data_IF_309677279224
#
_entry.id   IF_309677279224
#
_cell.length_a   1.000
_cell.length_b   1.000
_cell.length_c   1.000
_cell.angle_alpha   90.00
_cell.angle_beta   90.00
_cell.angle_gamma   90.00
#
_symmetry.space_group_name_H-M   'P 1'
#
loop_
_entity.id
_entity.type
_entity.pdbx_description
1 polymer ?
#
# COMPACT_ATOMS: atom_id res chain seq x y z
N UNK A 1 85.02 38.13 15.71
CA UNK A 1 83.64 38.42 16.21
C UNK A 1 83.38 37.71 16.68
N UNK A 2 82.80 36.85 17.86
CA UNK A 2 81.57 35.88 18.28
C UNK A 2 81.93 34.69 17.42
N UNK A 3 82.87 33.22 18.30
CA UNK A 3 82.45 32.55 19.45
C UNK A 3 81.24 31.94 19.54
N UNK A 4 81.65 30.57 19.70
CA UNK A 4 80.93 29.87 20.37
C UNK A 4 79.54 29.50 20.65
N UNK A 5 78.93 28.88 20.67
CA UNK A 5 78.02 28.04 22.04
C UNK A 5 77.02 26.70 21.26
N UNK A 6 77.72 25.74 22.01
CA UNK A 6 76.73 24.43 22.01
C UNK A 6 76.17 24.07 23.35
N UNK A 7 75.14 23.17 22.94
CA UNK A 7 74.11 22.93 23.90
C UNK A 7 72.48 22.52 23.50
N UNK A 8 72.08 21.13 22.86
CA UNK A 8 72.19 19.86 23.71
C UNK A 8 70.89 19.21 23.94
N UNK A 9 71.18 17.70 23.76
CA UNK A 9 70.00 17.11 24.07
C UNK A 9 68.51 17.30 23.88
N UNK A 10 67.50 16.05 23.03
CA UNK A 10 67.47 14.51 23.45
C UNK A 10 66.18 14.21 23.06
N UNK A 11 65.87 13.04 22.49
CA UNK A 11 64.02 12.32 22.54
C UNK A 11 63.17 13.48 22.16
N UNK A 12 62.30 13.37 20.97
CA UNK A 12 61.36 12.43 21.75
C UNK A 12 60.43 11.97 19.78
N UNK A 13 60.63 10.89 19.31
CA UNK A 13 59.98 10.41 18.53
C UNK A 13 58.36 10.06 19.24
N UNK A 14 57.52 10.06 18.19
CA UNK A 14 55.84 9.67 18.45
C UNK A 14 54.94 10.72 18.80
N UNK A 15 54.24 11.81 17.86
CA UNK A 15 52.90 11.44 18.24
C UNK A 15 52.36 12.45 16.72
N UNK A 16 52.14 11.50 15.76
CA UNK A 16 51.03 12.48 14.77
C UNK A 16 50.05 11.40 14.08
N UNK A 17 49.76 10.45 14.95
CA UNK A 17 48.64 9.16 14.91
C UNK A 17 47.61 9.30 16.02
N UNK A 18 47.09 10.65 16.34
CA UNK A 18 46.32 10.66 16.89
C UNK A 18 44.99 11.56 17.18
N UNK A 19 44.99 11.76 15.60
CA UNK A 19 43.56 12.98 14.90
C UNK A 19 42.37 11.97 14.04
N UNK A 20 42.99 10.74 13.88
CA UNK A 20 41.84 9.86 13.08
C UNK A 20 40.89 9.11 13.89
N UNK A 21 40.84 9.07 15.61
CA UNK A 21 40.26 8.38 16.37
C UNK A 21 39.20 8.99 16.81
N UNK A 22 39.05 10.20 16.88
CA UNK A 22 37.86 10.82 17.42
C UNK A 22 36.53 10.97 16.97
N UNK A 23 36.95 10.52 15.23
CA UNK A 23 35.69 10.84 14.20
C UNK A 23 35.08 9.02 14.29
N UNK A 24 35.77 8.29 14.55
CA UNK A 24 35.06 6.98 14.80
C UNK A 24 33.58 6.68 15.85
N UNK A 25 34.61 7.50 16.81
CA UNK A 25 33.25 6.80 18.15
C UNK A 25 32.28 7.99 18.49
N UNK A 26 32.01 8.72 17.50
CA UNK A 26 30.42 9.16 17.58
C UNK A 26 29.50 9.06 16.87
N UNK A 27 29.47 8.13 16.07
CA UNK A 27 28.62 7.32 15.78
C UNK A 27 27.68 5.78 16.26
N UNK A 28 28.04 5.52 17.55
CA UNK A 28 27.60 4.31 18.37
C UNK A 28 26.60 4.52 19.73
N UNK A 29 25.88 6.26 19.62
CA UNK A 29 25.52 6.70 20.28
C UNK A 29 23.97 6.45 19.86
N UNK A 30 23.66 6.30 19.31
CA UNK A 30 22.03 6.24 18.27
C UNK A 30 21.38 5.02 18.48
N UNK A 31 22.04 3.96 19.01
CA UNK A 31 21.48 2.54 19.85
C UNK A 31 20.36 2.74 21.08
N UNK A 32 20.04 3.84 21.19
CA UNK A 32 19.23 4.52 22.63
C UNK A 32 17.23 4.73 22.21
N UNK A 33 17.43 4.55 20.72
CA UNK A 33 15.71 4.69 20.90
C UNK A 33 15.19 3.48 19.88
N UNK A 34 15.64 2.57 19.78
CA UNK A 34 14.68 1.58 19.39
C UNK A 34 14.45 0.16 20.18
N UNK A 35 13.62 0.64 21.82
CA UNK A 35 13.58 -0.37 22.77
C UNK A 35 11.75 -0.99 22.11
N UNK A 36 11.24 -1.11 21.12
CA UNK A 36 10.07 -1.60 20.64
C UNK A 36 10.46 -2.67 20.02
N UNK A 37 9.94 -4.23 19.85
CA UNK A 37 10.07 -5.01 18.53
C UNK A 37 8.78 -4.37 17.58
N UNK A 38 9.07 -4.21 16.07
CA UNK A 38 8.64 -4.05 14.97
C UNK A 38 6.98 -4.64 14.97
N UNK A 39 6.47 -5.52 15.69
CA UNK A 39 5.83 -6.00 15.83
C UNK A 39 4.38 -5.30 16.64
N UNK A 40 5.00 -5.02 17.16
CA UNK A 40 4.16 -3.78 18.44
C UNK A 40 4.17 -1.78 18.27
N UNK A 41 4.61 -1.89 16.97
CA UNK A 41 4.53 -0.89 16.50
C UNK A 41 2.92 -0.08 16.43
N UNK A 42 2.66 1.07 17.00
CA UNK A 42 1.30 1.60 17.58
C UNK A 42 0.76 1.01 15.95
N UNK A 43 0.95 1.56 14.59
CA UNK A 43 0.69 1.19 13.25
C UNK A 43 0.20 -0.21 13.46
N UNK A 44 0.90 -1.09 13.62
CA UNK A 44 0.89 -2.49 13.07
C UNK A 44 -0.13 -3.23 14.24
N UNK A 45 -0.35 -2.66 15.67
CA UNK A 45 -1.39 -2.72 16.67
C UNK A 45 -3.17 -2.52 16.01
N UNK A 46 -3.19 -1.15 15.54
CA UNK A 46 -4.01 -0.72 14.47
C UNK A 46 -4.04 -1.88 13.38
N UNK A 47 -3.08 -2.27 12.68
CA UNK A 47 -3.46 -3.67 11.82
C UNK A 47 -4.03 -4.76 12.22
N UNK A 48 -3.72 -4.90 13.23
CA UNK A 48 -4.22 -6.26 13.82
C UNK A 48 -5.48 -6.25 14.49
N UNK A 49 -6.39 -5.11 15.01
CA UNK A 49 -7.26 -4.47 15.13
C UNK A 49 -8.38 -4.58 14.08
N UNK A 50 -8.18 -3.70 13.06
CA UNK A 50 -8.34 -3.87 11.56
C UNK A 50 -8.51 -5.11 11.27
N UNK A 51 -7.68 -5.99 11.14
CA UNK A 51 -8.07 -7.97 11.31
C UNK A 51 -9.07 -7.82 11.43
N UNK A 52 -8.95 -7.87 12.90
CA UNK A 52 -10.22 -8.66 13.66
C UNK A 52 -11.26 -8.20 13.45
N UNK A 53 -11.69 -6.78 13.60
CA UNK A 53 -12.62 -6.00 12.56
C UNK A 53 -13.46 -6.60 11.67
N UNK A 54 -12.40 -6.75 10.89
CA UNK A 54 -12.79 -7.34 9.92
C UNK A 54 -13.24 -8.77 9.84
N UNK A 55 -12.70 -9.74 10.77
CA UNK A 55 -13.38 -11.23 10.73
C UNK A 55 -15.05 -11.19 11.51
N UNK A 56 -14.60 -10.53 12.57
CA UNK A 56 -16.12 -10.03 13.05
C UNK A 56 -17.14 -9.82 12.34
N UNK A 57 -17.09 -8.33 11.42
CA UNK A 57 -18.00 -8.18 10.32
C UNK A 57 -18.23 -9.55 9.57
N UNK A 58 -17.13 -9.94 8.66
CA UNK A 58 -17.68 -10.75 7.48
C UNK A 58 -18.57 -12.21 8.23
N UNK A 59 -18.04 -12.13 9.87
CA UNK A 59 -18.87 -13.21 10.66
C UNK A 59 -20.26 -12.67 10.96
N UNK A 60 -20.84 -11.89 11.14
CA UNK A 60 -22.03 -11.16 10.93
C UNK A 60 -22.63 -10.97 10.12
N UNK A 61 -22.18 -11.20 8.84
CA UNK A 61 -22.44 -10.24 7.22
C UNK A 61 -24.12 -10.68 6.67
N UNK A 62 -24.60 -12.01 7.11
CA UNK A 62 -25.55 -12.49 6.88
C UNK A 62 -26.60 -12.00 7.69
N UNK A 63 -26.46 -12.06 9.05
CA UNK A 63 -27.04 -11.81 10.08
C UNK A 63 -27.79 -10.46 10.17
N UNK A 64 -26.40 -9.77 10.69
CA UNK A 64 -26.61 -8.01 10.92
C UNK A 64 -25.89 -7.52 9.96
N UNK A 65 -26.75 -7.10 8.57
CA UNK A 65 -26.39 -5.87 7.58
C UNK A 65 -25.38 -4.52 8.27
N UNK A 66 -26.01 -3.82 9.23
CA UNK A 66 -25.37 -2.55 9.50
C UNK A 66 -24.47 -3.12 10.66
N UNK A 67 -24.66 -4.13 10.96
CA UNK A 67 -22.97 -4.34 11.68
C UNK A 67 -21.95 -3.98 10.95
N UNK A 68 -22.03 -5.14 10.40
CA UNK A 68 -21.09 -4.91 9.18
C UNK A 68 -20.77 -4.39 8.35
N UNK A 69 -21.22 -3.04 7.98
CA UNK A 69 -21.37 -2.12 7.23
C UNK A 69 -20.71 -1.03 8.19
N UNK A 70 -21.05 -1.05 9.38
CA UNK A 70 -20.30 0.02 10.80
C UNK A 70 -18.73 -1.01 11.06
N UNK A 71 -18.57 -1.94 11.21
CA UNK A 71 -17.20 -2.44 11.78
C UNK A 71 -16.27 -3.14 10.39
N UNK A 72 -16.72 -2.82 9.06
CA UNK A 72 -16.33 -3.02 8.13
C UNK A 72 -15.85 -0.87 7.89
N UNK A 73 -16.59 -0.15 8.13
CA UNK A 73 -16.02 0.89 7.71
C UNK A 73 -15.39 1.38 8.85
N UNK A 74 -15.60 1.19 9.84
CA UNK A 74 -14.21 1.48 11.15
C UNK A 74 -13.01 0.84 10.46
N UNK A 75 -12.80 -0.57 10.32
CA UNK A 75 -11.67 -0.99 9.55
C UNK A 75 -11.06 -0.12 8.47
N UNK A 76 -11.87 0.26 7.54
CA UNK A 76 -11.51 1.39 6.51
C UNK A 76 -10.76 2.87 7.13
N UNK A 77 -11.90 2.76 7.92
CA UNK A 77 -11.31 4.42 8.45
C UNK A 77 -9.51 4.03 9.31
N UNK A 78 -9.60 3.32 9.88
CA UNK A 78 -8.24 2.62 11.02
C UNK A 78 -7.11 2.93 9.78
N UNK A 79 -7.25 2.14 8.53
CA UNK A 79 -6.66 2.22 7.66
C UNK A 79 -5.40 3.33 7.55
N UNK A 80 -6.40 4.70 7.04
CA UNK A 80 -5.76 5.47 6.70
C UNK A 80 -5.22 6.49 8.58
N UNK A 81 -5.49 5.98 9.46
CA UNK A 81 -5.27 6.24 10.35
C UNK A 81 -4.25 5.52 10.66
N UNK A 82 -3.79 4.37 10.54
CA UNK A 82 -2.02 3.37 10.68
C UNK A 82 -1.14 4.10 9.73
N UNK A 83 -1.39 4.58 8.96
CA UNK A 83 -0.25 5.05 8.07
C UNK A 83 -0.37 6.97 8.60
N UNK A 84 -1.12 7.16 9.24
CA UNK A 84 -0.76 8.44 9.81
C UNK A 84 -0.46 8.23 11.07
N UNK A 85 -0.92 7.54 11.89
CA UNK A 85 0.52 7.27 12.92
C UNK A 85 2.21 7.01 12.69
N UNK A 86 1.88 6.02 11.85
CA UNK A 86 3.66 5.53 11.15
C UNK A 86 4.36 6.61 10.99
N UNK A 87 3.95 7.45 9.99
CA UNK A 87 4.73 9.20 10.07
C UNK A 87 4.89 9.62 10.80
N UNK A 88 3.84 10.05 12.17
CA UNK A 88 3.82 10.90 13.41
C UNK A 88 4.78 10.11 14.39
N UNK A 89 4.94 9.36 14.57
CA UNK A 89 5.59 8.59 15.54
C UNK A 89 7.06 7.99 14.99
N UNK A 90 7.20 8.53 13.43
CA UNK A 90 8.74 7.55 13.60
C UNK A 90 8.72 6.14 13.03
N UNK A 91 7.30 5.35 13.23
CA UNK A 91 7.24 4.08 13.31
C UNK A 91 6.80 3.60 11.53
N UNK A 92 7.67 3.92 11.02
CA UNK A 92 7.36 3.70 9.63
C UNK A 92 8.42 1.92 9.41
N UNK A 93 7.86 1.08 8.80
CA UNK A 93 8.34 -0.50 8.58
C UNK A 93 7.71 -1.11 7.06
N UNK A 94 8.96 -2.09 6.93
CA UNK A 94 8.15 -2.65 5.33
C UNK A 94 6.70 -4.18 5.77
N UNK A 95 7.06 -4.01 7.31
CA UNK A 95 5.88 -5.45 7.41
C UNK A 95 4.94 -4.70 7.80
N UNK A 96 4.94 -3.20 8.70
CA UNK A 96 3.50 -2.57 8.67
C UNK A 96 3.21 -2.59 7.35
N UNK A 97 3.93 -1.62 6.19
CA UNK A 97 3.56 -1.69 4.86
C UNK A 97 2.64 -3.06 4.15
N UNK A 98 3.12 -3.75 4.44
CA UNK A 98 3.30 -5.28 3.99
C UNK A 98 1.11 -5.91 4.43
N UNK A 99 1.17 -5.53 6.13
CA UNK A 99 0.61 -5.97 6.80
C UNK A 99 -1.21 -5.35 6.65
N UNK A 100 -0.56 -4.14 6.09
CA UNK A 100 -1.52 -2.89 5.60
C UNK A 100 -2.24 -3.27 4.43
N UNK A 101 -1.03 -3.48 3.29
CA UNK A 101 -1.65 -4.07 2.10
C UNK A 101 -2.44 -5.34 1.74
N UNK A 102 -1.95 -6.08 2.23
CA UNK A 102 -2.58 -7.11 2.77
C UNK A 102 -3.84 -7.69 3.47
N UNK A 103 -3.73 -6.46 4.19
CA UNK A 103 -5.37 -6.72 5.05
C UNK A 103 -6.48 -5.65 4.34
N UNK A 104 -6.24 -4.77 3.25
CA UNK A 104 -6.72 -4.15 2.57
C UNK A 104 -7.72 -5.38 1.24
N UNK A 105 -6.37 -5.83 0.72
CA UNK A 105 -6.83 -6.90 -0.11
C UNK A 105 -7.60 -8.13 0.07
N UNK A 106 -7.23 -8.65 1.34
CA UNK A 106 -8.12 -9.57 1.29
C UNK A 106 -9.30 -8.97 2.01
N UNK A 107 -9.99 -7.71 2.30
CA UNK A 107 -10.97 -6.74 3.04
C UNK A 107 -11.81 -6.90 1.93
N UNK A 108 -11.30 -5.92 0.85
CA UNK A 108 -11.85 -5.97 -0.60
C UNK A 108 -12.35 -7.22 -0.81
N UNK A 109 -11.28 -8.15 -1.07
CA UNK A 109 -11.72 -9.61 -1.43
C UNK A 109 -13.08 -10.47 -0.63
N UNK A 110 -13.05 -10.41 0.40
CA UNK A 110 -14.21 -11.10 1.24
C UNK A 110 -15.43 -10.30 0.85
N UNK A 111 -15.41 -8.78 0.76
CA UNK A 111 -16.24 -8.02 0.31
C UNK A 111 -17.07 -8.77 -1.09
N UNK A 112 -16.18 -8.49 -1.86
CA UNK A 112 -16.70 -9.17 -3.27
C UNK A 112 -17.04 -10.37 -3.40
N UNK A 113 -16.32 -11.41 -2.55
CA UNK A 113 -17.09 -12.65 -2.38
C UNK A 113 -18.60 -12.63 -2.12
N UNK A 114 -18.58 -11.99 -1.02
CA UNK A 114 -20.40 -11.59 -0.42
C UNK A 114 -21.28 -11.08 -1.10
N UNK A 115 -20.55 -10.55 -2.05
CA UNK A 115 -21.27 -9.24 -3.06
C UNK A 115 -21.84 -10.47 -4.27
N UNK A 116 -20.71 -11.33 -5.26
CA UNK A 116 -20.88 -12.74 -5.64
C UNK A 116 -22.10 -14.08 -5.26
N UNK A 117 -21.87 -13.61 -3.89
CA UNK A 117 -23.32 -14.80 -3.41
C UNK A 117 -24.68 -13.98 -3.86
N UNK A 118 -25.20 -12.76 -3.01
CA UNK A 118 -25.81 -11.83 -2.90
C UNK A 118 -26.30 -11.68 -4.45
N UNK A 119 -25.27 -11.38 -5.38
CA UNK A 119 -26.04 -11.13 -7.02
C UNK A 119 -25.52 -12.39 -7.77
N UNK A 120 -26.28 -13.36 -7.83
CA UNK A 120 -25.72 -14.81 -8.67
C UNK A 120 -25.51 -14.60 -9.97
N UNK A 121 -26.61 -13.49 -10.33
CA UNK A 121 -26.54 -13.25 -12.29
C UNK A 121 -25.57 -12.41 -12.56
N UNK A 122 -24.67 -11.84 -11.47
CA UNK A 122 -23.30 -10.64 -12.10
C UNK A 122 -22.28 -11.73 -11.31
N UNK A 123 -22.13 -12.74 -11.08
CA UNK A 123 -21.11 -13.97 -10.15
C UNK A 123 -19.84 -13.61 -11.26
N UNK A 124 -20.35 -13.72 -12.63
CA UNK A 124 -18.54 -13.19 -13.14
C UNK A 124 -18.04 -11.96 -13.03
N UNK A 125 -19.21 -10.83 -13.17
CA UNK A 125 -18.33 -9.76 -12.92
C UNK A 125 -17.62 -9.42 -11.46
N UNK A 126 -18.16 -9.99 -10.29
CA UNK A 126 -17.08 -9.79 -9.23
C UNK A 126 -16.13 -10.65 -8.94
N UNK A 127 -16.25 -11.66 -9.48
CA UNK A 127 -14.95 -12.66 -9.55
C UNK A 127 -14.34 -11.86 -10.63
N UNK A 128 -14.06 -11.51 -11.66
CA UNK A 128 -13.40 -10.69 -12.50
C UNK A 128 -12.30 -9.52 -11.83
N UNK A 129 -13.26 -8.67 -10.97
CA UNK A 129 -13.38 -7.71 -9.94
C UNK A 129 -12.25 -8.44 -8.78
N UNK A 130 -12.66 -8.98 -8.87
CA UNK A 130 -11.49 -9.69 -7.50
C UNK A 130 -10.29 -10.24 -8.27
N UNK A 131 -10.15 -10.81 -9.56
CA UNK A 131 -8.95 -11.28 -9.70
C UNK A 131 -8.13 -10.17 -10.09
N UNK A 132 -8.98 -9.41 -11.12
CA UNK A 132 -7.93 -8.55 -11.59
C UNK A 132 -7.39 -7.69 -10.39
N UNK A 133 -8.40 -7.26 -9.19
CA UNK A 133 -7.28 -6.23 -7.84
C UNK A 133 -6.53 -6.99 -7.58
N UNK A 134 -6.35 -8.85 -6.87
CA UNK A 134 -5.24 -9.19 -6.56
C UNK A 134 -4.03 -9.30 -7.66
N UNK A 135 -4.77 -9.38 -8.51
CA UNK A 135 -3.53 -9.81 -9.70
C UNK A 135 -2.91 -8.23 -10.44
N UNK A 136 -3.21 -7.08 -10.31
CA UNK A 136 -2.37 -6.05 -10.70
C UNK A 136 -2.16 -5.47 -9.45
N UNK A 137 -2.25 -5.92 -8.23
CA UNK A 137 -1.80 -5.30 -6.88
C UNK A 137 -0.45 -6.26 -6.98
N UNK A 138 -0.65 -7.95 -7.03
CA UNK A 138 0.39 -8.34 -6.84
C UNK A 138 1.73 -7.93 -7.66
N UNK A 139 1.20 -8.19 -8.96
CA UNK A 139 2.26 -7.93 -9.95
C UNK A 139 3.27 -6.19 -9.80
N UNK A 140 2.21 -5.49 -9.55
CA UNK A 140 2.97 -4.27 -9.08
C UNK A 140 3.82 -4.02 -8.12
N UNK A 141 3.37 -4.86 -7.08
CA UNK A 141 4.59 -5.25 -5.57
C UNK A 141 5.77 -5.91 -6.26
N UNK A 142 5.62 -6.70 -6.98
CA UNK A 142 6.47 -7.89 -7.49
C UNK A 142 7.48 -6.69 -8.44
N UNK A 143 6.79 -5.99 -9.53
CA UNK A 143 7.92 -5.34 -10.46
C UNK A 143 8.56 -3.93 -9.71
N UNK A 144 8.09 -3.82 -8.73
CA UNK A 144 8.73 -2.72 -7.73
C UNK A 144 9.86 -2.96 -7.24
N UNK A 145 9.58 -4.12 -6.53
CA UNK A 145 10.87 -4.76 -5.56
C UNK A 145 11.93 -5.51 -6.85
N UNK A 146 11.10 -6.07 -8.05
CA UNK A 146 12.48 -5.75 -8.79
C UNK A 146 13.44 -4.76 -9.61
N UNK A 147 12.48 -3.45 -9.83
CA UNK A 147 13.11 -2.30 -10.11
C UNK A 147 13.95 -1.72 -8.69
N UNK A 148 13.42 -1.70 -7.87
CA UNK A 148 14.73 -1.30 -6.53
C UNK A 148 15.76 -2.17 -6.70
N UNK A 149 16.04 -3.00 -7.58
CA UNK A 149 17.43 -4.19 -7.34
C UNK A 149 17.92 -3.54 -8.95
N UNK A 150 17.38 -3.07 -9.53
CA UNK A 150 18.36 -2.13 -11.00
C UNK A 150 18.41 -0.55 -10.65
N UNK A 151 19.54 -0.58 -9.71
CA UNK A 151 19.90 0.72 -10.05
C UNK A 151 20.38 1.21 -11.34
N UNK A 152 20.27 2.49 -11.83
CA UNK A 152 20.94 3.40 -12.36
C UNK A 152 20.43 3.10 -13.82
N UNK A 153 18.77 2.93 -14.59
CA UNK A 153 18.62 3.99 -15.86
C UNK A 153 16.71 4.79 -15.76
N UNK A 154 16.77 5.27 -16.65
CA UNK A 154 15.27 6.40 -16.29
C UNK A 154 14.10 4.96 -16.79
N UNK A 155 13.66 4.91 -15.80
CA UNK A 155 12.21 3.86 -16.35
C UNK A 155 10.80 4.98 -15.87
N UNK A 156 11.10 5.75 -16.45
CA UNK A 156 10.69 7.52 -16.03
C UNK A 156 9.30 7.40 -16.94
N UNK A 157 9.35 6.70 -18.63
CA UNK A 157 8.57 8.26 -19.60
C UNK A 157 7.52 7.22 -20.14
N UNK A 158 7.15 5.70 -19.57
CA UNK A 158 6.27 4.77 -19.91
C UNK A 158 5.15 4.41 -19.22
N UNK A 159 4.50 5.67 -18.45
CA UNK A 159 3.27 5.63 -17.65
C UNK A 159 2.56 6.56 -18.03
N UNK A 160 0.88 5.53 -18.53
CA UNK A 160 -0.31 6.56 -18.89
C UNK A 160 -0.47 7.76 -18.31
N UNK A 161 -1.15 9.13 -19.06
CA UNK A 161 -1.14 10.19 -18.00
C UNK A 161 -2.05 9.86 -17.03
N UNK A 162 -2.94 9.12 -17.07
CA UNK A 162 -4.07 8.89 -15.90
C UNK A 162 -3.51 7.62 -14.42
N UNK A 163 -2.70 6.72 -15.05
CA UNK A 163 -1.25 6.83 -13.73
C UNK A 163 -0.47 7.62 -13.33
N UNK A 164 -0.10 8.17 -14.04
CA UNK A 164 0.50 9.53 -13.24
C UNK A 164 0.29 9.94 -12.64
N UNK A 165 -1.69 10.75 -12.93
CA UNK A 165 -2.17 11.81 -12.27
C UNK A 165 -2.84 10.44 -10.98
N UNK A 166 -3.08 9.51 -11.34
CA UNK A 166 -3.54 9.14 -10.11
C UNK A 166 -2.49 9.05 -8.58
N UNK A 167 -0.83 8.80 -9.08
CA UNK A 167 -0.43 8.31 -8.05
C UNK A 167 0.38 9.67 -7.68
N UNK A 168 0.30 10.91 -8.14
CA UNK A 168 1.14 11.97 -8.43
C UNK A 168 -0.26 13.10 -7.01
N UNK A 169 -1.50 12.44 -7.74
CA UNK A 169 -2.63 13.75 -6.96
C UNK A 169 -3.43 12.51 -5.55
N UNK A 170 -2.41 12.88 -4.80
CA UNK A 170 -2.86 12.10 -3.26
C UNK A 170 -4.78 12.08 -3.42
N UNK A 171 -5.09 12.99 -2.77
CA UNK A 171 -6.62 13.32 -3.07
C UNK A 171 -7.76 12.99 -4.47
N UNK A 172 -6.86 12.58 -5.12
CA UNK A 172 -7.59 11.77 -6.79
C UNK A 172 -7.44 10.06 -6.28
N UNK A 173 -6.12 9.94 -5.70
CA UNK A 173 -6.12 8.27 -5.37
C UNK A 173 -7.13 7.65 -4.38
N UNK A 174 -7.71 8.69 -3.10
CA UNK A 174 -8.29 8.37 -2.16
C UNK A 174 -9.75 8.42 -2.78
N UNK A 175 -9.83 9.59 -2.97
CA UNK A 175 -11.13 9.70 -3.75
C UNK A 175 -12.00 8.13 -4.88
N UNK A 176 -10.89 7.48 -5.82
CA UNK A 176 -11.17 6.37 -6.25
C UNK A 176 -11.30 5.05 -5.25
N UNK A 177 -10.28 5.15 -4.65
CA UNK A 177 -10.10 3.92 -3.39
C UNK A 177 -11.47 3.44 -2.61
N UNK A 178 -11.66 5.08 -1.98
CA UNK A 178 -12.90 5.69 -0.97
C UNK A 178 -14.04 4.72 -1.78
N UNK A 179 -14.43 5.64 -3.19
CA UNK A 179 -15.35 5.00 -4.06
C UNK A 179 -15.44 3.60 -4.19
N UNK A 180 -14.41 3.09 -4.52
CA UNK A 180 -14.79 1.56 -4.59
C UNK A 180 -15.67 0.65 -3.23
N UNK A 181 -14.64 0.83 -2.09
CA UNK A 181 -14.92 0.23 -0.66
C UNK A 181 -16.69 0.93 -0.35
N UNK A 182 -16.63 1.91 -0.98
CA UNK A 182 -18.30 2.55 -0.22
C UNK A 182 -19.12 2.15 -1.40
N UNK A 183 -18.99 1.85 -2.95
CA UNK A 183 -19.71 1.14 -3.78
C UNK A 183 -20.29 0.09 -3.54
N UNK A 184 -19.20 -0.94 -3.05
CA UNK A 184 -19.21 -2.07 -2.72
C UNK A 184 -20.36 -2.35 -1.49
N UNK A 185 -20.18 -1.47 -0.18
CA UNK A 185 -21.14 -1.47 1.20
C UNK A 185 -22.01 -1.11 0.39
N UNK A 186 -21.95 0.08 -0.26
CA UNK A 186 -23.90 0.14 -0.56
C UNK A 186 -24.39 -0.69 -1.57
N UNK A 187 -24.13 -1.68 -2.64
CA UNK A 187 -24.41 -2.86 -3.29
C UNK A 187 -24.93 -4.04 -2.11
N UNK A 188 -23.86 -3.82 -0.61
CA UNK A 188 -23.84 -4.97 0.24
C UNK A 188 -25.61 -4.81 0.75
N UNK A 189 -25.26 -3.25 1.07
CA UNK A 189 -26.42 -2.90 2.13
C UNK A 189 -27.72 -3.37 0.99
N UNK A 190 -28.10 -2.38 -0.04
CA UNK A 190 -29.17 -2.56 -1.26
C UNK A 190 -29.53 -3.83 -1.24
N UNK A 191 -28.28 -4.83 -1.75
CA UNK A 191 -28.71 -6.39 -2.43
C UNK A 191 -29.65 -7.29 -1.19
N UNK A 192 -30.81 -7.62 -1.80
CA UNK A 192 -31.88 -8.33 -0.88
C UNK A 192 -30.93 -10.03 -2.24
N UNK A 193 -31.10 -11.12 -0.77
CA UNK A 193 -30.73 -12.62 -1.53
C UNK A 193 -31.42 -13.31 -2.78
N UNK A 194 -30.47 -13.08 -3.64
CA UNK A 194 -30.65 -13.47 -4.97
C UNK A 194 -31.05 -11.95 -5.88
N UNK A 195 -30.87 -11.27 -5.80
CA UNK A 195 -31.17 -10.09 -6.83
C UNK A 195 -30.20 -9.74 -7.69
N UNK A 196 -30.87 -9.03 -8.44
CA UNK A 196 -30.30 -8.34 -9.78
C UNK A 196 -29.84 -7.21 -9.58
N UNK A 197 -28.56 -7.20 -9.73
CA UNK A 197 -27.87 -5.64 -9.57
C UNK A 197 -28.93 -4.14 -10.26
N UNK A 198 -29.47 -4.80 -11.51
CA UNK A 198 -29.77 -3.62 -11.93
C UNK A 198 -31.44 -3.37 -11.41
N UNK A 199 -32.22 -4.65 -10.91
CA UNK A 199 -33.25 -4.22 -10.37
C UNK A 199 -32.98 -3.80 -8.89
N UNK A 200 -31.82 -4.12 -8.14
CA UNK A 200 -31.86 -3.57 -6.96
C UNK A 200 -31.52 -1.62 -7.15
N UNK A 201 -30.46 -1.46 -7.80
CA UNK A 201 -30.36 0.17 -8.20
C UNK A 201 -31.60 0.64 -8.37
N UNK A 202 -32.11 0.12 -9.46
CA UNK A 202 -33.93 0.81 -9.95
C UNK A 202 -35.23 1.09 -8.68
N UNK A 203 -34.75 -0.40 -7.36
CA UNK A 203 -35.74 0.09 -6.48
C UNK A 203 -34.90 1.00 -5.69
N UNK A 204 -34.18 0.59 -5.05
CA UNK A 204 -33.61 2.07 -4.82
C UNK A 204 -33.63 3.50 -5.43
N UNK A 205 -33.25 3.92 -6.38
CA UNK A 205 -33.87 4.81 -6.96
C UNK A 205 -35.31 5.56 -7.19
N UNK A 206 -36.18 4.00 -6.79
CA UNK A 206 -37.83 4.68 -7.07
C UNK A 206 -38.26 4.78 -5.57
N UNK A 207 -37.62 4.05 -4.69
CA UNK A 207 -37.45 5.11 -4.15
C UNK A 207 -37.18 6.12 -2.89
N UNK A 208 -35.90 6.35 -3.51
CA UNK A 208 -35.66 7.94 -3.52
C UNK A 208 -34.41 7.27 -2.07
N UNK A 209 -33.61 6.32 -1.99
CA UNK A 209 -33.30 6.06 -1.33
C UNK A 209 -31.92 6.79 -1.24
N UNK A 210 -31.16 7.01 -0.04
CA UNK A 210 -30.08 7.94 0.36
C UNK A 210 -28.76 7.17 -0.31
N UNK A 211 -29.10 5.64 0.06
CA UNK A 211 -28.35 5.08 -0.83
C UNK A 211 -27.54 4.76 -2.04
N UNK A 212 -29.05 5.32 -3.04
CA UNK A 212 -28.99 5.80 -4.25
C UNK A 212 -27.72 6.78 -4.37
N UNK A 213 -28.16 8.04 -4.06
CA UNK A 213 -27.00 8.90 -4.26
C UNK A 213 -26.03 8.42 -4.08
N UNK A 214 -25.89 7.99 -2.86
CA UNK A 214 -24.58 7.27 -2.58
C UNK A 214 -23.52 6.39 -3.78
N UNK A 215 -24.77 6.01 -3.97
CA UNK A 215 -24.35 4.81 -5.22
C UNK A 215 -23.87 5.52 -6.66
N UNK A 216 -24.35 6.85 -6.82
CA UNK A 216 -24.26 7.64 -8.24
C UNK A 216 -22.91 8.35 -8.12
N UNK A 217 -22.63 8.95 -6.89
CA UNK A 217 -21.46 9.21 -6.28
C UNK A 217 -20.19 8.57 -6.24
N UNK A 218 -20.36 7.57 -6.15
CA UNK A 218 -19.06 6.55 -6.24
C UNK A 218 -19.05 5.85 -7.71
N UNK A 219 -19.81 5.45 -7.98
CA UNK A 219 -20.00 4.59 -9.29
C UNK A 219 -18.95 4.99 -10.32
N UNK A 220 -18.74 6.45 -10.72
CA UNK A 220 -17.28 7.14 -11.40
C UNK A 220 -16.01 6.99 -10.92
N UNK A 221 -15.71 6.53 -9.64
CA UNK A 221 -14.95 6.61 -9.34
C UNK A 221 -14.31 5.55 -9.07
N UNK A 222 -15.20 4.41 -8.49
CA UNK A 222 -14.73 2.71 -8.92
C UNK A 222 -14.95 2.56 -10.26
N UNK A 223 -15.18 2.80 -11.60
CA UNK A 223 -15.35 2.41 -12.53
C UNK A 223 -13.58 2.74 -12.96
N UNK A 224 -12.90 4.40 -12.76
CA UNK A 224 -11.51 4.84 -13.07
C UNK A 224 -10.46 3.64 -12.30
N UNK A 225 -11.21 2.93 -11.06
CA UNK A 225 -10.30 2.33 -10.26
C UNK A 225 -10.31 1.11 -10.97
N UNK A 226 -11.08 0.58 -11.72
CA UNK A 226 -11.06 -0.14 -12.14
C UNK A 226 -10.29 -0.68 -13.51
N UNK A 227 -9.91 0.69 -14.32
CA UNK A 227 -9.78 1.16 -14.95
C UNK A 227 -7.85 1.52 -14.64
N UNK A 228 -7.84 2.02 -13.90
CA UNK A 228 -6.23 1.89 -13.61
C UNK A 228 -5.72 0.71 -13.10
N UNK A 229 -6.35 -0.28 -12.72
CA UNK A 229 -6.31 -1.44 -12.03
C UNK A 229 -5.67 -2.46 -13.17
N UNK A 230 -6.17 -2.31 -14.36
CA UNK A 230 -6.21 -3.00 -15.75
C UNK A 230 -4.95 -2.30 -16.58
N UNK A 231 -4.17 -0.92 -16.20
CA UNK A 231 -3.30 -0.26 -16.73
C UNK A 231 -1.95 -0.49 -15.81
N UNK A 232 -2.19 -0.38 -14.61
CA UNK A 232 -1.17 -0.78 -13.83
C UNK A 232 -0.73 -2.65 -14.02
N UNK A 233 -1.79 -3.24 -13.98
CA UNK A 233 -0.89 -4.55 -14.51
C UNK A 233 -0.64 -4.98 -16.03
N UNK A 234 -0.90 -3.75 -16.94
CA UNK A 234 -0.06 -3.58 -17.71
C UNK A 234 1.34 -3.50 -17.58
N UNK A 235 1.13 -2.19 -17.07
CA UNK A 235 2.54 -1.34 -16.70
C UNK A 235 3.52 -2.51 -15.81
N UNK A 236 3.14 -3.10 -14.50
CA UNK A 236 4.25 -3.92 -14.12
C UNK A 236 4.38 -5.11 -14.85
N UNK A 237 3.62 -5.56 -15.89
CA UNK A 237 4.57 -6.90 -16.67
C UNK A 237 5.48 -6.04 -17.36
N UNK A 238 5.07 -5.00 -18.39
CA UNK A 238 6.50 -3.87 -19.25
C UNK A 238 7.45 -4.05 -18.12
N UNK A 239 7.52 -3.45 -17.32
CA UNK A 239 8.54 -3.52 -16.37
C UNK A 239 9.19 -4.93 -15.77
N UNK A 240 8.51 -6.13 -15.83
CA UNK A 240 9.07 -7.59 -15.34
C UNK A 240 10.00 -7.67 -16.97
N UNK A 241 9.48 -7.45 -18.18
CA UNK A 241 9.74 -7.66 -19.51
C UNK A 241 11.53 -6.98 -19.61
N UNK A 242 11.08 -6.10 -19.10
CA UNK A 242 12.50 -5.03 -19.41
C UNK A 242 13.86 -5.65 -18.13
N UNK A 243 13.04 -6.02 -17.18
CA UNK A 243 13.78 -6.37 -15.88
C UNK A 243 14.74 -7.71 -16.67
N UNK A 244 14.07 -8.32 -17.34
CA UNK A 244 14.56 -9.83 -17.84
C UNK A 244 15.63 -9.39 -19.12
N UNK A 245 15.12 -8.26 -19.77
CA UNK A 245 16.25 -7.66 -21.01
C UNK A 245 17.35 -7.20 -20.64
N UNK A 246 17.26 -6.58 -19.49
CA UNK A 246 18.71 -6.39 -18.87
C UNK A 246 19.22 -7.19 -18.05
N UNK A 247 18.75 -8.02 -17.54
CA UNK A 247 19.72 -9.04 -17.17
C UNK A 247 19.89 -10.27 -17.89
N UNK A 248 19.62 -10.58 -19.04
CA UNK A 248 20.19 -10.59 -20.56
C UNK A 248 21.05 -10.13 -21.02
N UNK A 249 20.86 -9.03 -21.08
CA UNK A 249 22.28 -8.55 -21.85
C UNK A 249 23.21 -7.91 -21.13
N UNK A 250 23.12 -7.86 -19.39
CA UNK A 250 24.33 -8.03 -18.69
C UNK A 250 25.64 -9.56 -18.75
N UNK A 251 24.59 -11.04 -19.02
CA UNK A 251 25.11 -11.68 -18.89
C UNK A 251 26.26 -11.66 -20.49
N UNK A 252 25.41 -11.49 -21.74
CA UNK A 252 25.79 -11.69 -22.91
C UNK A 252 27.04 -10.57 -22.59
N UNK A 253 27.48 -9.48 -21.81
CA UNK A 253 28.33 -8.46 -22.11
C UNK A 253 29.17 -9.26 -21.14
N UNK A 254 29.18 -9.96 -20.31
CA UNK A 254 30.16 -10.91 -19.51
C UNK A 254 31.08 -12.03 -19.67
N UNK A 255 30.77 -12.68 -20.80
CA UNK A 255 31.31 -13.70 -21.47
C UNK A 255 32.00 -13.11 -22.69
#
# INVERSE_FOLDING_TARGET
MGSSKAKGSTKARAAEGTTKSRSAQAKNSRSGLRSWPVYFYVPNLIGYARVFANVTAFAVCFTNKPLFAGLYLISFICDELDGRFARMLDQTSTFGAVLDMVTDRVSTAGLLVVLSHIYKDSFLLFLGLLVLDISSHWLQMYSTFLASKTSHKDMADSKSWILRLYYQQRIFMGYCCISCEVLYIVLFLLGKPNANILETVRTAFEEKSVLFILFLVTAPGCAIKQWINLIQMKSAADITVLYDLQKDAKKDNSE
#
